data_IF_932326512722
#
_entry.id   IF_932326512722
#
_cell.length_a   1.000
_cell.length_b   1.000
_cell.length_c   1.000
_cell.angle_alpha   90.00
_cell.angle_beta   90.00
_cell.angle_gamma   90.00
#
_symmetry.space_group_name_H-M   'P 1'
#
loop_
_entity.id
_entity.type
_entity.pdbx_description
1 polymer ?
#
# COMPACT_ATOMS: atom_id res chain seq x y z
N UNK A 1 -17.62 -10.73 -6.71
CA UNK A 1 -16.17 -10.81 -6.64
C UNK A 1 -16.22 -9.74 -5.66
N UNK A 2 -15.64 -10.09 -4.75
CA UNK A 2 -15.03 -9.01 -3.56
C UNK A 2 -14.09 -8.04 -3.89
N UNK A 3 -14.02 -6.77 -4.36
CA UNK A 3 -13.23 -5.92 -5.38
C UNK A 3 -11.88 -5.91 -4.47
N UNK A 4 -10.78 -5.90 -4.84
CA UNK A 4 -9.41 -5.68 -4.15
C UNK A 4 -8.95 -4.06 -4.28
N UNK A 5 -8.94 -3.36 -3.22
CA UNK A 5 -8.69 -1.82 -3.39
C UNK A 5 -7.70 -1.52 -2.96
N UNK A 6 -6.77 -0.95 -3.21
CA UNK A 6 -5.32 -0.20 -3.14
C UNK A 6 -5.22 1.23 -2.75
N UNK A 7 -4.62 1.73 -1.39
CA UNK A 7 -4.61 2.69 -0.66
C UNK A 7 -4.05 3.81 -1.79
N UNK A 8 -4.60 5.22 -1.44
CA UNK A 8 -3.57 6.30 -2.60
C UNK A 8 -2.03 6.30 -2.04
N UNK A 9 -1.46 5.88 -0.99
CA UNK A 9 0.10 5.93 -0.87
C UNK A 9 0.24 4.66 -1.52
N UNK A 10 -0.32 3.64 -1.43
CA UNK A 10 0.00 2.66 -2.16
C UNK A 10 0.01 2.27 -4.10
N UNK A 11 -1.07 3.20 -4.45
CA UNK A 11 -0.92 3.34 -5.96
C UNK A 11 0.22 4.52 -6.62
N UNK A 12 0.39 5.35 -5.75
CA UNK A 12 1.82 6.37 -5.66
C UNK A 12 3.31 5.21 -5.50
N UNK A 13 3.25 4.69 -4.68
CA UNK A 13 4.32 4.02 -4.07
C UNK A 13 4.86 2.58 -5.92
N UNK A 14 3.24 2.06 -6.04
CA UNK A 14 3.77 1.51 -7.14
C UNK A 14 3.92 1.83 -9.17
N UNK A 15 3.45 3.24 -8.92
CA UNK A 15 3.77 4.48 -10.04
C UNK A 15 5.26 4.77 -9.86
N UNK A 16 6.39 4.11 -8.56
CA UNK A 16 7.59 4.79 -8.85
C UNK A 16 7.53 6.04 -8.29
N UNK A 17 6.47 7.08 -7.48
CA UNK A 17 7.11 8.64 -7.06
C UNK A 17 7.14 8.59 -5.63
N UNK A 18 7.89 9.69 -5.42
CA UNK A 18 8.27 9.84 -4.23
C UNK A 18 6.86 10.95 -3.97
N UNK A 19 7.11 10.72 -2.75
CA UNK A 19 6.01 12.06 -1.97
C UNK A 19 5.71 13.57 -2.83
N UNK A 20 7.09 14.17 -2.42
CA UNK A 20 7.16 15.44 -3.33
C UNK A 20 7.00 15.28 -4.75
N UNK A 21 7.68 14.18 -5.63
CA UNK A 21 7.51 14.46 -6.88
C UNK A 21 5.88 14.10 -7.22
N UNK A 22 5.36 13.31 -6.57
CA UNK A 22 3.82 13.21 -6.87
C UNK A 22 2.92 14.46 -6.51
N UNK A 23 3.61 14.77 -5.53
CA UNK A 23 2.42 16.42 -5.29
C UNK A 23 3.12 17.42 -6.09
N UNK A 24 4.03 17.86 -6.88
CA UNK A 24 4.19 18.62 -7.95
C UNK A 24 3.73 18.22 -9.18
N UNK A 25 3.73 16.95 -9.72
CA UNK A 25 2.87 16.39 -10.67
C UNK A 25 1.17 17.07 -11.17
N UNK A 26 0.82 16.48 -9.81
CA UNK A 26 -0.94 16.84 -8.89
C UNK A 26 -1.15 18.27 -8.73
N UNK A 27 0.09 19.08 -8.88
CA UNK A 27 -0.02 20.55 -8.33
C UNK A 27 -1.04 20.88 -7.18
N UNK A 28 -0.51 19.81 -5.54
CA UNK A 28 -0.46 20.47 -4.48
C UNK A 28 0.51 20.52 -3.96
N UNK A 29 0.41 21.04 -1.92
CA UNK A 29 1.75 20.62 -1.72
C UNK A 29 2.03 19.21 -0.75
N UNK A 30 3.35 19.20 -0.83
CA UNK A 30 3.77 17.67 -0.12
C UNK A 30 2.26 17.19 1.23
N UNK A 31 2.42 18.48 1.96
CA UNK A 31 1.32 18.07 3.42
C UNK A 31 0.47 18.30 2.48
N UNK A 32 -0.61 18.49 1.68
CA UNK A 32 -1.68 18.14 1.46
C UNK A 32 -1.75 17.08 0.72
N UNK A 33 -0.85 16.70 -0.02
CA UNK A 33 -1.18 14.94 -0.75
C UNK A 33 -0.98 13.95 0.69
N UNK A 34 -0.32 14.49 1.62
CA UNK A 34 0.36 13.32 2.78
C UNK A 34 -1.63 13.25 3.51
N UNK A 35 -1.96 14.35 3.23
CA UNK A 35 -3.01 14.29 3.96
C UNK A 35 -4.09 13.64 3.37
N UNK A 36 -4.08 14.07 2.32
CA UNK A 36 -5.00 12.61 1.09
C UNK A 36 -4.71 11.50 1.40
N UNK A 37 -3.00 11.08 1.35
CA UNK A 37 -2.95 9.46 1.71
C UNK A 37 -3.87 9.16 2.91
N UNK A 38 -3.97 10.14 4.09
CA UNK A 38 -4.36 9.63 5.37
C UNK A 38 -5.66 9.63 5.43
N UNK A 39 -6.63 10.69 5.22
CA UNK A 39 -7.71 10.93 5.01
C UNK A 39 -8.39 10.99 3.77
N UNK A 40 -8.66 9.96 2.84
CA UNK A 40 -8.86 9.67 1.65
C UNK A 40 -10.48 9.87 1.24
N UNK A 41 -11.15 9.82 1.99
CA UNK A 41 -12.76 9.96 2.61
C UNK A 41 -13.05 11.34 2.48
N UNK A 42 -11.93 12.27 2.39
CA UNK A 42 -12.17 13.59 2.34
C UNK A 42 -11.60 14.22 1.31
N UNK A 43 -11.10 13.59 0.50
CA UNK A 43 -10.58 14.07 -1.03
C UNK A 43 -11.47 14.58 -1.98
N UNK A 44 -11.92 16.08 -2.29
CA UNK A 44 -12.72 16.35 -3.67
C UNK A 44 -12.69 15.09 -4.63
N UNK A 45 -13.72 14.96 -5.18
CA UNK A 45 -13.72 14.16 -6.74
C UNK A 45 -13.13 14.72 -7.65
N UNK A 46 -12.95 15.93 -7.36
CA UNK A 46 -11.79 16.04 -9.05
C UNK A 46 -10.43 15.99 -8.85
N UNK A 47 -9.89 15.53 -7.62
CA UNK A 47 -8.42 15.64 -7.21
C UNK A 47 -8.59 14.31 -6.79
N UNK A 48 -9.41 13.23 -6.51
CA UNK A 48 -9.38 11.76 -6.81
C UNK A 48 -9.19 11.20 -8.43
N UNK A 49 -9.85 11.98 -8.81
CA UNK A 49 -9.61 11.47 -9.91
C UNK A 49 -8.17 12.08 -11.05
N UNK A 50 -7.37 13.09 -10.33
CA UNK A 50 -6.60 13.42 -10.68
C UNK A 50 -5.10 12.73 -10.12
N UNK A 51 -5.36 12.07 -8.94
CA UNK A 51 -4.63 11.27 -8.46
C UNK A 51 -4.46 9.93 -8.99
N UNK A 52 -5.66 9.27 -9.51
CA UNK A 52 -5.70 7.97 -9.88
C UNK A 52 -4.97 8.31 -11.49
N UNK A 53 -5.20 9.44 -12.47
CA UNK A 53 -4.73 9.44 -13.40
C UNK A 53 -2.87 9.76 -13.72
N UNK A 54 -2.70 10.22 -12.28
CA UNK A 54 -1.49 10.40 -12.35
C UNK A 54 -0.57 9.38 -11.98
N UNK A 55 -1.01 8.53 -10.96
CA UNK A 55 -0.62 7.16 -10.46
C UNK A 55 -0.94 5.63 -11.97
N UNK A 56 -1.81 6.11 -12.98
CA UNK A 56 -2.07 5.04 -13.82
C UNK A 56 -2.67 4.01 -13.37
N UNK A 57 -3.80 4.49 -12.38
CA UNK A 57 -4.42 3.87 -12.26
C UNK A 57 -5.98 4.11 -11.98
N UNK A 58 -6.97 3.26 -12.29
CA UNK A 58 -8.44 3.47 -11.86
C UNK A 58 -9.00 4.29 -10.56
N UNK A 59 -10.04 4.87 -10.64
CA UNK A 59 -10.66 5.22 -9.34
C UNK A 59 -11.48 3.83 -8.65
N UNK A 60 -11.58 3.02 -9.59
CA UNK A 60 -12.39 2.38 -8.82
C UNK A 60 -11.44 0.89 -8.35
N UNK A 61 -10.11 0.99 -8.68
CA UNK A 61 -9.39 0.20 -7.87
C UNK A 61 -8.81 1.08 -6.42
N UNK A 62 -8.89 2.55 -6.41
CA UNK A 62 -8.16 3.29 -5.16
C UNK A 62 -9.43 3.20 -4.17
N UNK A 63 -8.74 2.86 -2.60
CA UNK A 63 -9.95 2.89 -2.07
C UNK A 63 -9.69 4.36 -1.27
N UNK A 64 -11.06 5.38 -1.23
CA UNK A 64 -10.80 6.54 -0.37
C UNK A 64 -11.64 6.80 0.53
N UNK A 65 -11.20 5.81 1.83
CA UNK A 65 -11.16 5.76 2.80
C UNK A 65 -10.31 6.67 3.72
N UNK A 66 -10.23 6.38 4.87
CA UNK A 66 -9.25 7.19 6.07
C UNK A 66 -8.14 6.01 6.21
N UNK A 67 -7.34 5.88 6.33
CA UNK A 67 -5.71 5.11 6.24
C UNK A 67 -6.62 3.99 7.54
N UNK A 68 -7.54 4.32 8.89
CA UNK A 68 -7.81 3.44 9.66
C UNK A 68 -8.79 2.55 9.06
N UNK A 69 -9.78 2.95 7.75
CA UNK A 69 -10.48 2.27 6.79
C UNK A 69 -9.70 0.97 6.42
N UNK A 70 -8.09 1.20 6.11
CA UNK A 70 -7.49 0.22 5.35
C UNK A 70 -6.62 -0.47 6.55
N UNK A 71 -7.33 -0.68 8.05
CA UNK A 71 -6.43 -1.54 8.58
C UNK A 71 -5.61 -3.04 8.28
N UNK A 72 -6.65 -3.08 6.74
CA UNK A 72 -6.43 -5.08 6.04
C UNK A 72 -5.25 -4.51 5.08
N UNK A 73 -4.94 -3.97 4.53
CA UNK A 73 -4.64 -4.53 3.10
C UNK A 73 -3.31 -3.57 2.33
N UNK A 74 -2.58 -2.52 3.50
CA UNK A 74 -1.09 -2.08 2.80
C UNK A 74 0.09 -2.64 2.95
N UNK A 75 0.32 -3.53 1.95
CA UNK A 75 1.41 -4.36 1.46
C UNK A 75 2.65 -3.67 2.13
N UNK A 76 2.83 -2.54 1.85
CA UNK A 76 3.83 -2.01 2.53
C UNK A 76 4.16 -1.38 3.96
N UNK A 77 3.38 -1.50 4.67
CA UNK A 77 2.83 -0.73 6.08
C UNK A 77 2.35 -2.17 6.75
N UNK A 78 1.97 -3.41 6.25
CA UNK A 78 1.61 -4.76 6.66
C UNK A 78 3.62 -5.17 6.42
N UNK A 79 3.93 -5.49 5.96
CA UNK A 79 5.28 -5.94 5.75
C UNK A 79 6.10 -5.22 6.78
N UNK A 80 6.11 -3.82 6.87
CA UNK A 80 6.98 -3.13 8.07
C UNK A 80 6.06 -3.62 9.68
N UNK A 81 5.32 -3.66 9.61
CA UNK A 81 4.16 -3.89 11.05
C UNK A 81 4.51 -5.42 11.37
N UNK A 82 3.86 -6.16 10.51
CA UNK A 82 4.65 -7.60 10.98
C UNK A 82 5.76 -7.75 11.40
N UNK A 83 6.90 -6.95 10.74
CA UNK A 83 8.41 -6.87 11.05
C UNK A 83 8.32 -6.67 12.88
N UNK A 84 7.95 -5.59 12.62
CA UNK A 84 7.66 -5.14 14.31
C UNK A 84 7.31 -5.95 15.13
N UNK A 85 6.16 -6.34 14.50
CA UNK A 85 5.26 -7.75 15.93
C UNK A 85 6.53 -8.63 15.84
N UNK A 86 6.86 -9.10 14.98
CA UNK A 86 7.92 -10.27 15.06
C UNK A 86 9.00 -9.70 16.61
N UNK A 87 9.94 -8.46 15.73
CA UNK A 87 10.73 -7.40 16.64
C UNK A 87 10.37 -7.74 18.05
N UNK A 88 8.98 -7.34 18.35
CA UNK A 88 8.44 -6.99 19.92
C UNK A 88 8.40 -8.73 20.55
N UNK A 89 7.83 -9.30 19.32
CA UNK A 89 7.95 -10.88 20.36
C UNK A 89 9.73 -11.12 20.67
N UNK A 90 10.63 -10.74 20.27
CA UNK A 90 11.89 -10.97 20.96
C UNK A 90 12.80 -11.79 19.82
N UNK A 91 12.48 -11.24 18.67
CA UNK A 91 13.08 -11.90 17.37
C UNK A 91 13.75 -10.23 17.05
N UNK A 92 15.71 -10.96 16.30
CA UNK A 92 16.19 -9.58 15.78
C UNK A 92 15.88 -9.31 14.79
N UNK A 93 15.88 -7.79 14.20
CA UNK A 93 15.25 -7.11 12.43
C UNK A 93 15.45 -7.93 11.58
N UNK A 94 16.82 -8.61 11.75
CA UNK A 94 17.65 -9.24 10.52
C UNK A 94 16.68 -10.62 10.26
N UNK A 95 16.01 -11.29 11.10
CA UNK A 95 15.74 -12.62 11.36
C UNK A 95 14.17 -12.48 10.98
N UNK A 96 14.00 -10.96 11.57
CA UNK A 96 12.52 -10.81 11.26
C UNK A 96 12.51 -10.96 10.02
N UNK A 97 12.87 -9.79 9.12
CA UNK A 97 13.16 -9.33 7.65
C UNK A 97 13.55 -10.73 6.57
N UNK A 98 14.07 -11.65 7.17
CA UNK A 98 14.37 -13.34 6.92
C UNK A 98 13.29 -13.95 6.45
N UNK A 99 12.32 -14.04 7.78
CA UNK A 99 11.56 -14.44 7.30
C UNK A 99 9.77 -14.19 6.86
N UNK A 100 9.82 -12.74 7.08
CA UNK A 100 8.69 -12.35 5.84
C UNK A 100 9.37 -12.49 4.58
N UNK A 101 9.80 -12.32 4.08
CA UNK A 101 11.01 -12.44 2.49
C UNK A 101 10.62 -13.97 2.27
N UNK A 102 10.75 -14.82 3.39
CA UNK A 102 10.62 -16.24 3.43
C UNK A 102 8.96 -16.76 2.50
N UNK A 103 8.39 -16.08 3.34
CA UNK A 103 6.98 -16.01 3.18
C UNK A 103 6.48 -15.19 2.17
N UNK A 104 6.87 -14.21 1.61
CA UNK A 104 6.39 -13.28 0.61
C UNK A 104 7.25 -14.29 -0.54
N UNK A 105 8.16 -15.06 -0.58
CA UNK A 105 8.40 -15.82 -2.06
C UNK A 105 7.58 -16.72 -1.90
N UNK A 106 6.93 -17.57 -0.84
CA UNK A 106 6.63 -18.93 -0.61
C UNK A 106 4.95 -18.14 -1.47
N UNK A 107 4.48 -17.74 -0.71
CA UNK A 107 3.10 -17.13 -1.25
C UNK A 107 3.06 -16.52 -3.04
N UNK A 108 3.81 -16.01 -3.26
CA UNK A 108 4.29 -16.17 -5.01
C UNK A 108 4.46 -17.10 -5.26
N UNK A 109 5.09 -18.11 -5.10
CA UNK A 109 5.13 -19.17 -5.92
C UNK A 109 4.02 -20.00 -6.18
N UNK A 110 2.94 -20.32 -4.86
CA UNK A 110 1.68 -20.40 -4.80
C UNK A 110 0.37 -19.68 -5.34
N UNK A 111 0.57 -18.09 -5.92
CA UNK A 111 -0.28 -17.77 -6.54
C UNK A 111 -0.22 -17.77 -8.07
N UNK A 112 1.32 -18.38 -8.60
CA UNK A 112 1.38 -18.72 -9.51
C UNK A 112 1.33 -19.97 -10.00
N UNK A 113 0.91 -20.84 -9.03
CA UNK A 113 1.20 -22.45 -9.07
C UNK A 113 2.29 -23.14 -9.34
N UNK A 114 3.55 -22.87 -9.19
CA UNK A 114 4.69 -23.45 -8.84
C UNK A 114 4.69 -24.16 -8.04
N UNK A 115 3.79 -23.88 -6.79
CA UNK A 115 3.75 -25.09 -5.62
C UNK A 115 2.10 -24.93 -5.00
N UNK A 116 1.97 -26.07 -4.44
CA UNK A 116 0.81 -26.19 -3.76
C UNK A 116 0.62 -25.91 -2.17
N UNK A 117 -0.38 -25.25 -2.38
CA UNK A 117 -0.59 -24.60 -0.59
C UNK A 117 -0.62 -26.08 0.26
N UNK A 118 0.22 -26.45 0.98
CA UNK A 118 0.36 -27.73 1.65
C UNK A 118 -0.16 -26.94 3.03
N UNK A 119 -1.52 -27.38 3.26
CA UNK A 119 -2.51 -26.89 4.81
C UNK A 119 -2.10 -28.11 5.91
#
# INVERSE_FOLDING_TARGET
MTEYKITIRTAREEAGMSLEKAAQDIGVSVKRLKWYELHGSRIPVNMARKLAETYGVSTDEIHFGTEEDCDGWNLSVMRRDVIQRIVNFGISPERAEIMVSSLESKLLAVIQGEEELAL
#
